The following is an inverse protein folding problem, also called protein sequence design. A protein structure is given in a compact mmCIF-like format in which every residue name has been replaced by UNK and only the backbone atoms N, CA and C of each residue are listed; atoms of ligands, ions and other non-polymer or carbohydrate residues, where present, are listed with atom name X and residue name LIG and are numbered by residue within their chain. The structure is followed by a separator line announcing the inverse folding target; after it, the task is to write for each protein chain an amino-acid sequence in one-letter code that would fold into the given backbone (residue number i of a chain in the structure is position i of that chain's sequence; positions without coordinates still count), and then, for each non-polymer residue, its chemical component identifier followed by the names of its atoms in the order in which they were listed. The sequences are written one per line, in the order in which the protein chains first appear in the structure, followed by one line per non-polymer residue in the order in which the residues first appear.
data_IF_839022089439
#
_entry.id   IF_839022089439
#
_cell.length_a   1.000
_cell.length_b   1.000
_cell.length_c   1.000
_cell.angle_alpha   90.00
_cell.angle_beta   90.00
_cell.angle_gamma   90.00
#
_symmetry.space_group_name_H-M   'P 1'
#
loop_
_entity.id
_entity.type
_entity.pdbx_description
1 polymer ?
#
# COMPACT_ATOMS: atom_id res chain seq x y z
N UNK A 1 -18.33 -10.27 16.75
CA UNK A 1 -17.19 -8.87 16.43
C UNK A 1 -17.21 -8.79 15.69
N UNK A 2 -17.27 -7.58 15.07
CA UNK A 2 -17.61 -6.94 14.03
C UNK A 2 -16.29 -6.37 13.43
N UNK A 3 -15.59 -6.63 12.61
CA UNK A 3 -13.81 -6.01 12.27
C UNK A 3 -14.58 -5.32 11.03
N UNK A 4 -14.53 -3.61 10.89
CA UNK A 4 -14.52 -2.47 10.01
C UNK A 4 -13.23 -1.84 9.27
N UNK A 5 -13.44 -2.29 8.12
CA UNK A 5 -11.97 -1.67 7.39
C UNK A 5 -12.11 -0.23 6.71
N UNK A 6 -11.26 0.07 6.82
CA UNK A 6 -10.88 1.52 6.37
C UNK A 6 -12.62 2.42 6.35
N UNK A 7 -12.49 3.73 5.70
CA UNK A 7 -13.51 4.51 6.07
C UNK A 7 -15.22 4.33 5.22
N UNK A 8 -14.65 3.14 3.99
CA UNK A 8 -15.84 2.88 3.49
C UNK A 8 -17.10 1.75 4.77
N UNK A 9 -16.30 1.65 5.71
CA UNK A 9 -16.96 1.05 6.68
C UNK A 9 -17.23 1.35 7.74
N UNK A 10 -16.67 2.77 8.11
CA UNK A 10 -16.53 3.11 8.91
C UNK A 10 -17.52 3.53 9.85
N UNK A 11 -18.81 3.96 9.33
CA UNK A 11 -20.07 4.30 9.92
C UNK A 11 -21.21 3.08 10.88
N UNK A 12 -20.60 2.12 10.28
CA UNK A 12 -20.89 0.14 11.12
C UNK A 12 -20.90 0.93 12.67
N UNK A 13 -19.47 0.96 13.08
CA UNK A 13 -19.49 1.00 14.58
C UNK A 13 -20.17 2.76 15.22
N UNK A 14 -20.31 3.62 14.59
CA UNK A 14 -20.80 4.72 14.10
C UNK A 14 -22.30 4.54 15.07
N UNK A 15 -22.94 3.97 14.11
CA UNK A 15 -24.45 3.43 14.33
C UNK A 15 -24.84 2.41 15.07
N UNK A 16 -24.14 1.14 15.28
CA UNK A 16 -23.94 0.34 16.45
C UNK A 16 -23.80 0.96 17.99
N UNK A 17 -22.88 2.12 17.74
CA UNK A 17 -23.16 2.84 19.13
C UNK A 17 -24.36 3.52 19.29
N UNK A 18 -24.75 4.78 18.18
CA UNK A 18 -25.63 5.15 18.20
C UNK A 18 -27.32 4.86 18.47
N UNK A 19 -27.38 3.66 17.79
CA UNK A 19 -28.70 3.42 17.70
C UNK A 19 -29.06 1.67 18.24
N UNK A 20 -28.29 1.08 18.14
CA UNK A 20 -28.31 -0.41 18.30
C UNK A 20 -28.03 -1.03 19.63
N UNK A 21 -26.48 -0.34 20.46
CA UNK A 21 -25.74 -0.95 21.47
C UNK A 21 -26.89 -0.75 22.96
N UNK A 22 -27.66 -0.31 22.75
CA UNK A 22 -28.65 -0.16 23.89
C UNK A 22 -29.52 -0.70 24.20
N UNK A 23 -29.72 -1.75 22.75
CA UNK A 23 -30.72 -2.89 22.68
C UNK A 23 -30.33 -3.90 23.03
N UNK A 24 -30.21 -5.05 23.76
CA UNK A 24 -30.10 -6.55 24.39
C UNK A 24 -29.72 -7.49 22.98
N UNK A 25 -30.36 -7.36 22.12
CA UNK A 25 -30.11 -8.40 20.90
C UNK A 25 -28.30 -7.56 20.52
N UNK A 26 -28.17 -6.31 20.88
CA UNK A 26 -26.48 -5.83 20.07
C UNK A 26 -25.97 -5.36 21.47
N UNK A 27 -26.24 -5.14 22.32
CA UNK A 27 -25.29 -4.98 23.56
C UNK A 27 -23.47 -5.70 23.73
N UNK A 28 -23.96 -6.90 23.00
CA UNK A 28 -22.55 -7.75 23.47
C UNK A 28 -21.85 -7.44 22.05
N UNK A 29 -22.19 -7.00 20.93
CA UNK A 29 -21.17 -6.72 20.09
C UNK A 29 -20.26 -5.84 19.86
N UNK A 30 -19.11 -6.58 19.64
CA UNK A 30 -17.51 -5.71 19.94
C UNK A 30 -17.33 -4.97 18.39
N UNK A 31 -16.53 -4.08 18.36
CA UNK A 31 -16.53 -3.65 16.78
C UNK A 31 -14.86 -2.97 16.98
N UNK A 32 -14.39 -4.03 16.04
CA UNK A 32 -13.17 -3.66 15.61
C UNK A 32 -12.72 -2.65 14.68
N UNK A 33 -11.97 -1.05 14.31
CA UNK A 33 -11.59 -0.49 13.21
C UNK A 33 -10.39 -0.83 12.91
N UNK A 34 -10.13 -1.22 11.78
CA UNK A 34 -9.08 -1.25 11.21
C UNK A 34 -8.66 -0.09 10.21
N UNK A 35 -7.48 0.56 10.50
CA UNK A 35 -6.62 1.46 9.35
C UNK A 35 -5.94 0.80 8.40
N UNK A 36 -5.98 1.26 7.03
CA UNK A 36 -5.01 0.54 6.01
C UNK A 36 -4.27 1.79 6.00
N UNK A 37 -5.53 2.72 5.53
CA UNK A 37 -4.15 3.87 4.95
C UNK A 37 -4.59 5.10 5.38
N UNK A 38 -4.51 5.77 6.20
CA UNK A 38 -4.83 7.08 7.25
C UNK A 38 -5.52 8.07 5.95
N UNK A 39 -4.56 8.36 5.40
CA UNK A 39 -4.97 9.19 4.21
C UNK A 39 -6.45 9.32 3.46
N UNK A 40 -7.06 7.85 3.24
CA UNK A 40 -8.15 7.82 2.72
C UNK A 40 -9.50 7.84 4.37
N UNK A 41 -10.15 9.17 4.03
CA UNK A 41 -10.46 9.25 5.79
C UNK A 41 -12.33 9.52 5.51
N UNK A 42 -12.77 9.43 4.34
CA UNK A 42 -14.02 9.54 3.72
C UNK A 42 -14.87 10.74 3.99
N UNK A 43 -13.91 11.71 3.64
CA UNK A 43 -14.36 13.17 3.77
C UNK A 43 -15.42 14.11 2.85
N UNK A 44 -16.35 14.75 3.35
CA UNK A 44 -17.76 15.08 2.55
C UNK A 44 -17.91 16.47 3.43
N UNK A 45 -19.06 17.56 2.76
CA UNK A 45 -19.53 17.99 3.36
C UNK A 45 -20.61 17.53 4.40
N UNK A 46 -20.93 18.61 5.62
CA UNK A 46 -21.49 18.08 6.82
C UNK A 46 -23.39 18.09 6.41
N UNK A 47 -23.57 18.69 5.51
CA UNK A 47 -24.98 18.63 5.04
C UNK A 47 -25.39 16.43 4.59
N UNK A 48 -24.69 15.73 4.54
CA UNK A 48 -24.68 14.33 4.14
C UNK A 48 -25.29 14.02 5.30
N UNK A 49 -25.19 14.53 6.63
CA UNK A 49 -24.72 13.45 7.86
C UNK A 49 -26.60 13.39 8.30
N UNK A 50 -27.56 14.31 7.92
CA UNK A 50 -28.60 14.12 8.43
C UNK A 50 -29.27 13.64 7.44
N UNK A 51 -28.96 14.05 5.54
CA UNK A 51 -29.99 13.24 4.91
C UNK A 51 -29.81 12.31 4.25
N UNK A 52 -28.15 11.92 4.36
CA UNK A 52 -27.65 10.40 3.41
C UNK A 52 -27.33 9.68 4.72
N UNK A 53 -26.62 10.36 5.83
CA UNK A 53 -26.04 9.55 6.86
C UNK A 53 -27.26 8.66 7.98
N UNK A 54 -27.94 9.62 7.66
CA UNK A 54 -29.53 9.49 8.74
C UNK A 54 -29.11 9.48 10.46
N UNK A 55 -27.90 10.88 10.64
CA UNK A 55 -27.16 11.53 11.81
C UNK A 55 -27.71 12.42 11.89
N UNK A 56 -28.89 12.56 13.16
CA UNK A 56 -29.35 13.55 13.48
C UNK A 56 -28.39 14.93 14.24
N UNK A 57 -29.03 15.79 13.47
CA UNK A 57 -28.15 17.07 15.03
C UNK A 57 -27.62 17.08 15.99
N UNK A 58 -27.72 16.25 16.80
CA UNK A 58 -27.45 16.24 18.41
C UNK A 58 -26.19 15.13 18.11
N UNK A 59 -26.02 14.32 17.18
CA UNK A 59 -24.66 13.24 17.42
C UNK A 59 -23.77 13.70 15.76
N UNK A 60 -23.74 14.60 14.99
CA UNK A 60 -23.09 15.53 14.16
C UNK A 60 -21.87 15.21 14.83
N UNK A 61 -21.94 15.58 16.07
CA UNK A 61 -20.19 15.94 16.43
C UNK A 61 -19.53 14.73 16.63
N UNK A 62 -20.09 13.31 16.23
CA UNK A 62 -19.16 12.17 16.61
C UNK A 62 -18.52 11.99 15.07
N UNK A 63 -19.38 12.63 14.21
CA UNK A 63 -18.63 12.76 12.97
C UNK A 63 -18.07 13.44 12.12
N UNK A 64 -18.12 14.60 12.74
CA UNK A 64 -18.06 16.41 12.63
C UNK A 64 -16.14 16.19 12.35
N UNK A 65 -15.55 16.47 11.78
CA UNK A 65 -14.19 17.18 12.10
C UNK A 65 -13.65 17.92 11.29
N UNK A 66 -13.59 19.12 11.91
CA UNK A 66 -12.42 20.04 11.29
C UNK A 66 -13.53 20.66 9.77
N UNK A 67 -14.27 21.05 10.73
CA UNK A 67 -15.85 21.13 9.54
C UNK A 67 -16.55 20.42 8.34
N UNK A 68 -15.85 19.58 8.50
CA UNK A 68 -16.35 18.10 7.55
C UNK A 68 -16.59 17.10 7.86
N UNK A 69 -18.00 16.21 7.45
CA UNK A 69 -18.12 14.89 7.86
C UNK A 69 -16.60 14.32 7.53
N UNK A 70 -16.28 13.30 8.58
CA UNK A 70 -15.11 12.64 8.42
C UNK A 70 -15.56 10.96 9.31
N UNK A 71 -15.42 9.88 8.21
CA UNK A 71 -16.30 8.43 8.54
C UNK A 71 -14.83 8.09 9.73
N UNK A 72 -14.04 8.22 8.85
CA UNK A 72 -12.98 8.00 9.97
C UNK A 72 -12.61 7.99 10.92
N UNK A 73 -12.89 9.30 11.43
CA UNK A 73 -13.06 10.03 12.73
C UNK A 73 -13.78 9.40 13.52
N UNK A 74 -14.85 8.91 12.81
CA UNK A 74 -16.17 8.66 14.03
C UNK A 74 -16.23 7.18 14.14
N UNK A 75 -15.66 6.13 13.31
CA UNK A 75 -15.24 5.17 13.71
C UNK A 75 -13.89 5.18 14.78
N UNK A 76 -12.99 5.89 14.85
CA UNK A 76 -11.92 5.77 15.43
C UNK A 76 -12.66 6.24 17.15
N UNK A 77 -13.93 7.39 16.83
CA UNK A 77 -14.48 7.71 18.34
C UNK A 77 -14.92 6.31 18.81
N UNK A 78 -16.23 5.69 18.20
CA UNK A 78 -17.00 4.84 18.64
C UNK A 78 -16.81 3.31 18.38
N UNK A 79 -15.47 2.77 17.79
CA UNK A 79 -15.20 1.26 17.62
C UNK A 79 -14.49 1.06 19.26
N UNK A 80 -14.74 -0.19 19.48
CA UNK A 80 -14.16 -0.61 20.66
C UNK A 80 -12.56 -0.83 20.54
N UNK A 81 -11.99 -1.40 19.80
CA UNK A 81 -10.40 -1.34 19.17
C UNK A 81 -10.28 -0.90 18.34
N UNK A 82 -9.05 0.00 17.64
CA UNK A 82 -8.46 0.25 16.24
C UNK A 82 -7.48 -0.51 16.25
N UNK A 83 -7.09 -0.89 14.57
CA UNK A 83 -5.88 -1.76 14.65
C UNK A 83 -5.53 -0.92 13.30
N UNK A 84 -4.14 -0.80 12.92
CA UNK A 84 -3.85 -0.43 12.12
C UNK A 84 -2.84 -1.57 11.42
N UNK A 85 -1.89 -1.51 10.21
CA UNK A 85 -1.15 -2.32 9.11
C UNK A 85 0.10 -2.60 9.47
N UNK A 86 0.99 -2.05 10.81
CA UNK A 86 1.53 -1.98 11.47
C UNK A 86 2.10 -2.04 12.63
N UNK A 87 3.14 -2.42 13.39
CA UNK A 87 3.04 -1.57 14.57
C UNK A 87 4.10 -0.02 14.83
N UNK A 88 4.86 -0.14 13.78
CA UNK A 88 5.25 0.81 13.67
C UNK A 88 4.39 1.98 13.10
N UNK A 89 3.44 2.17 12.08
CA UNK A 89 2.36 2.72 11.46
C UNK A 89 1.98 3.01 12.85
N UNK A 90 1.10 2.23 13.58
CA UNK A 90 0.43 2.89 14.82
C UNK A 90 1.56 3.70 15.66
N UNK A 91 2.59 4.04 15.68
CA UNK A 91 3.15 5.04 16.07
C UNK A 91 3.26 6.44 14.98
N UNK A 92 3.82 6.23 14.35
CA UNK A 92 3.84 7.20 13.16
C UNK A 92 2.10 7.99 12.80
N UNK A 93 1.00 7.45 12.81
CA UNK A 93 -0.25 8.06 12.91
C UNK A 93 -0.58 9.25 13.75
N UNK A 94 0.33 8.79 14.92
CA UNK A 94 0.48 10.04 15.81
C UNK A 94 0.77 11.03 15.80
N UNK A 95 1.70 10.93 14.93
CA UNK A 95 2.86 12.27 14.85
C UNK A 95 1.99 12.94 13.70
N UNK A 96 1.90 14.49 14.10
CA UNK A 96 1.21 15.28 13.06
C UNK A 96 1.59 15.42 11.06
N UNK A 97 2.52 15.07 10.88
CA UNK A 97 3.29 14.36 9.49
C UNK A 97 2.57 13.53 9.18
N UNK A 98 2.26 12.01 9.52
CA UNK A 98 1.72 11.05 9.13
C UNK A 98 0.42 11.08 9.24
N UNK A 99 -0.82 11.51 10.09
CA UNK A 99 -1.59 11.76 10.72
C UNK A 99 -2.76 12.37 9.24
N UNK A 100 -2.60 12.96 8.64
CA UNK A 100 -3.33 13.86 8.31
C UNK A 100 -4.51 14.83 8.56
N UNK A 101 -4.11 14.85 9.52
CA UNK A 101 -4.74 15.50 10.98
C UNK A 101 -5.60 14.88 11.97
N UNK A 102 -5.21 14.15 11.95
CA UNK A 102 -6.36 13.07 13.26
C UNK A 102 -5.33 12.64 14.33
N UNK A 103 -3.72 13.22 14.55
CA UNK A 103 -3.47 13.23 15.50
C UNK A 103 -3.55 13.17 16.75
N UNK A 104 -4.22 14.45 17.67
CA UNK A 104 -4.85 14.95 18.23
C UNK A 104 -5.88 13.98 18.64
N UNK A 105 -6.53 13.62 18.05
CA UNK A 105 -8.04 12.33 18.12
C UNK A 105 -6.96 10.95 18.59
N UNK A 106 -6.12 10.26 17.92
CA UNK A 106 -5.40 9.16 17.67
C UNK A 106 -4.77 9.03 19.18
N UNK A 107 -3.89 10.30 19.71
CA UNK A 107 -3.09 10.14 20.69
C UNK A 107 -4.39 9.91 21.67
N UNK A 108 -5.56 11.21 22.01
CA UNK A 108 -6.71 10.67 23.03
C UNK A 108 -7.11 9.15 22.89
N UNK A 109 -6.80 8.71 21.74
CA UNK A 109 -7.55 7.32 21.74
C UNK A 109 -6.74 6.18 21.79
N UNK A 110 -5.32 6.65 21.99
CA UNK A 110 -4.36 5.46 21.67
C UNK A 110 -4.10 3.96 22.59
N UNK A 111 -5.07 4.41 23.81
CA UNK A 111 -5.50 3.39 24.55
C UNK A 111 -6.11 2.29 24.25
N UNK A 112 -6.68 1.65 23.26
CA UNK A 112 -7.04 1.69 22.05
C UNK A 112 -7.01 0.97 20.85
N UNK A 113 -5.50 1.57 20.65
CA UNK A 113 -4.92 1.65 19.23
C UNK A 113 -3.70 0.28 19.17
N UNK A 114 -3.91 -0.17 18.51
CA UNK A 114 -2.68 -1.25 18.07
C UNK A 114 -2.04 -1.34 16.74
N UNK A 115 -1.06 -2.00 16.60
CA UNK A 115 -0.35 -2.54 15.15
C UNK A 115 -0.33 -3.47 14.93
N UNK A 116 -0.69 -4.53 13.91
CA UNK A 116 -0.54 -5.58 13.28
C UNK A 116 -0.59 -6.03 11.66
N UNK A 117 0.59 -6.26 11.78
CA UNK A 117 1.57 -6.97 10.64
C UNK A 117 0.43 -7.72 9.30
N UNK A 118 0.29 -7.22 8.40
CA UNK A 118 -0.29 -7.76 7.48
C UNK A 118 0.49 -9.17 7.06
N UNK A 119 -0.22 -10.43 6.82
CA UNK A 119 0.17 -11.78 6.85
C UNK A 119 0.55 -11.37 5.10
N UNK A 120 1.52 -12.38 4.46
CA UNK A 120 1.43 -12.54 3.25
C UNK A 120 1.06 -14.41 2.72
N UNK A 121 0.71 -14.44 1.57
CA UNK A 121 0.31 -15.78 1.31
C UNK A 121 1.43 -16.38 0.71
N UNK A 122 2.00 -17.53 1.93
CA UNK A 122 3.32 -17.99 1.61
C UNK A 122 2.80 -19.21 0.60
N UNK A 123 1.81 -19.60 0.25
CA UNK A 123 1.86 -20.37 -1.11
C UNK A 123 1.47 -20.05 -2.29
N UNK A 124 0.87 -18.93 -2.21
CA UNK A 124 0.82 -18.22 -4.09
C UNK A 124 2.08 -17.53 -3.73
N UNK A 125 3.31 -17.31 -2.94
CA UNK A 125 4.09 -16.32 -3.63
C UNK A 125 5.36 -17.32 -3.30
N UNK A 126 5.00 -18.46 -3.20
CA UNK A 126 6.44 -19.59 -2.89
C UNK A 126 7.34 -19.43 -4.61
N UNK A 127 8.49 -19.19 -4.67
CA UNK A 127 9.06 -19.34 -5.52
C UNK A 127 9.49 -20.41 -6.09
N UNK A 128 9.40 -21.68 -5.08
CA UNK A 128 9.62 -22.77 -5.36
C UNK A 128 8.80 -23.25 -5.93
N UNK A 129 7.52 -23.24 -5.98
CA UNK A 129 6.30 -23.24 -6.49
C UNK A 129 5.50 -22.85 -7.36
N UNK A 130 6.26 -21.28 -7.37
CA UNK A 130 4.94 -20.35 -8.62
C UNK A 130 4.88 -21.04 -10.05
N UNK A 131 3.80 -20.91 -10.16
CA UNK A 131 3.64 -20.94 -11.92
C UNK A 131 3.91 -19.80 -12.62
N UNK A 132 4.09 -18.82 -12.40
CA UNK A 132 4.37 -17.63 -13.48
C UNK A 132 5.42 -17.46 -13.61
N UNK A 133 6.46 -17.59 -12.37
CA UNK A 133 8.25 -17.36 -12.81
C UNK A 133 8.77 -18.01 -13.74
N UNK A 134 9.73 -17.87 -14.62
CA UNK A 134 10.39 -18.57 -16.16
C UNK A 134 11.15 -19.51 -15.10
N UNK A 135 11.58 -19.69 -14.33
CA UNK A 135 12.42 -21.02 -13.16
C UNK A 135 11.93 -20.86 -11.60
N UNK A 136 11.48 -22.11 -11.45
CA UNK A 136 11.26 -22.54 -9.42
C UNK A 136 12.59 -22.32 -9.19
N UNK A 137 12.65 -21.75 -7.90
CA UNK A 137 13.75 -21.63 -7.30
C UNK A 137 13.36 -22.10 -5.77
N UNK A 138 14.38 -21.97 -5.04
CA UNK A 138 14.27 -22.12 -4.01
C UNK A 138 15.89 -21.82 -2.67
N UNK A 139 16.01 -21.63 -1.42
CA UNK A 139 17.52 -21.32 -1.20
C UNK A 139 18.74 -22.09 -1.56
N UNK A 140 18.46 -23.48 -1.85
CA UNK A 140 19.63 -23.79 -2.54
C UNK A 140 20.14 -23.65 -4.43
N UNK A 141 18.88 -23.13 -5.32
CA UNK A 141 19.72 -23.02 -6.48
C UNK A 141 18.92 -21.30 -6.57
N UNK A 142 18.86 -20.44 -6.23
CA UNK A 142 18.82 -19.25 -6.22
C UNK A 142 19.50 -18.52 -6.71
N UNK A 143 20.67 -18.59 -6.90
CA UNK A 143 21.85 -18.17 -8.17
C UNK A 143 21.41 -18.19 -9.23
N UNK A 144 20.72 -19.70 -9.80
CA UNK A 144 20.76 -20.16 -11.08
C UNK A 144 19.45 -19.88 -11.85
N UNK A 145 17.99 -20.00 -10.64
CA UNK A 145 17.08 -19.54 -10.87
C UNK A 145 16.79 -18.13 -10.78
N UNK A 146 17.40 -17.28 -10.36
CA UNK A 146 16.93 -15.38 -10.43
C UNK A 146 17.72 -15.11 -11.77
N UNK A 147 18.82 -15.93 -12.13
CA UNK A 147 19.57 -15.57 -13.31
C UNK A 147 18.69 -15.68 -14.48
N UNK A 148 17.97 -16.95 -14.34
CA UNK A 148 17.07 -17.41 -15.69
C UNK A 148 15.82 -16.67 -15.53
N UNK A 149 15.83 -16.23 -13.99
CA UNK A 149 13.93 -15.61 -14.11
C UNK A 149 14.65 -13.64 -14.81
N UNK A 150 15.50 -13.77 -14.46
CA UNK A 150 16.31 -11.77 -15.25
C UNK A 150 16.81 -12.33 -16.84
N UNK A 151 16.92 -13.22 -17.15
CA UNK A 151 17.03 -13.07 -18.70
C UNK A 151 15.89 -13.46 -19.01
N UNK A 152 14.62 -13.64 -18.53
CA UNK A 152 13.09 -13.61 -18.82
C UNK A 152 12.37 -11.84 -18.60
N UNK A 153 13.05 -12.10 -17.75
CA UNK A 153 12.44 -10.58 -17.63
C UNK A 153 12.66 -9.23 -18.64
N UNK A 154 14.04 -9.58 -18.88
CA UNK A 154 14.86 -8.73 -19.68
C UNK A 154 14.64 -8.77 -21.23
N UNK A 155 14.03 -10.23 -21.68
CA UNK A 155 13.38 -10.58 -23.43
C UNK A 155 12.12 -9.70 -22.87
N UNK A 156 11.26 -10.21 -21.84
CA UNK A 156 9.98 -9.90 -21.96
C UNK A 156 9.93 -8.13 -22.22
N UNK A 157 10.78 -7.12 -21.51
CA UNK A 157 11.31 -5.92 -21.50
C UNK A 157 12.11 -5.36 -22.71
N UNK A 158 12.76 -6.50 -23.31
CA UNK A 158 13.70 -5.79 -24.63
C UNK A 158 14.53 -5.08 -24.05
N UNK A 159 15.19 -5.77 -22.47
CA UNK A 159 16.54 -5.21 -21.99
C UNK A 159 17.61 -5.72 -22.44
N UNK A 160 18.88 -4.79 -22.53
CA UNK A 160 19.92 -5.32 -22.23
C UNK A 160 20.48 -7.20 -21.95
N UNK A 161 21.11 -7.93 -22.47
CA UNK A 161 21.60 -8.71 -21.69
C UNK A 161 23.42 -8.74 -21.59
N UNK A 162 23.81 -7.90 -21.15
CA UNK A 162 25.01 -7.37 -21.10
C UNK A 162 25.97 -7.68 -19.50
N UNK A 163 24.77 -7.83 -18.51
CA UNK A 163 25.39 -8.43 -17.34
C UNK A 163 24.76 -6.76 -16.35
N UNK A 164 24.27 -5.69 -16.71
CA UNK A 164 23.87 -4.88 -15.77
C UNK A 164 23.25 -5.43 -15.06
N UNK A 165 22.79 -4.72 -13.66
CA UNK A 165 22.02 -4.94 -12.74
C UNK A 165 20.75 -4.51 -12.48
N UNK A 166 19.43 -5.12 -12.85
CA UNK A 166 17.97 -4.87 -12.92
C UNK A 166 17.54 -4.43 -12.02
N UNK A 167 17.29 -2.93 -11.72
CA UNK A 167 16.28 -2.53 -10.62
C UNK A 167 14.56 -2.63 -10.73
N UNK A 168 14.04 -2.69 -9.55
CA UNK A 168 12.71 -3.25 -10.26
C UNK A 168 11.86 -2.09 -9.46
N UNK A 169 10.57 -1.22 -9.48
CA UNK A 169 9.70 -1.15 -9.04
C UNK A 169 8.13 -1.33 -9.65
N UNK A 170 7.46 -1.67 -8.23
CA UNK A 170 6.09 -2.10 -8.35
C UNK A 170 5.57 -1.42 -7.30
N UNK A 171 4.54 -0.85 -7.74
CA UNK A 171 4.08 0.16 -7.22
C UNK A 171 2.77 1.19 -7.81
N UNK A 172 1.82 1.39 -7.21
CA UNK A 172 0.77 2.48 -7.44
C UNK A 172 1.77 3.53 -8.00
N UNK A 173 1.77 4.48 -8.84
CA UNK A 173 2.34 5.82 -9.31
C UNK A 173 1.61 6.78 -8.67
N UNK A 174 2.08 6.93 -7.69
CA UNK A 174 1.55 8.45 -6.61
C UNK A 174 2.50 8.66 -5.76
N UNK A 175 3.22 10.07 -5.73
CA UNK A 175 3.88 10.91 -4.53
C UNK A 175 4.22 10.51 -3.59
N UNK A 176 3.50 9.67 -2.64
CA UNK A 176 3.64 9.41 -1.52
C UNK A 176 3.88 7.66 -1.72
N UNK A 177 4.14 6.95 -2.60
CA UNK A 177 5.58 5.98 -3.48
C UNK A 177 6.81 6.31 -3.27
N UNK A 178 6.95 7.64 -3.26
CA UNK A 178 8.16 8.35 -3.80
C UNK A 178 8.73 8.20 -5.20
N UNK A 179 7.44 8.03 -6.36
CA UNK A 179 7.88 8.46 -8.07
C UNK A 179 8.63 9.90 -7.90
N UNK A 180 8.42 10.71 -7.49
CA UNK A 180 8.80 11.64 -7.64
C UNK A 180 10.19 11.64 -7.20
N UNK A 181 10.80 11.16 -6.26
CA UNK A 181 12.05 11.01 -5.88
C UNK A 181 12.66 9.81 -7.11
N UNK A 182 12.27 8.97 -7.64
CA UNK A 182 12.57 7.71 -8.48
C UNK A 182 13.29 8.94 -10.00
N UNK A 183 11.85 9.71 -10.29
CA UNK A 183 11.63 10.60 -11.64
C UNK A 183 13.07 11.18 -11.70
N UNK A 184 13.67 11.98 -10.37
CA UNK A 184 14.62 12.57 -9.96
C UNK A 184 16.06 12.04 -10.61
N UNK A 185 15.83 10.89 -10.41
CA UNK A 185 17.17 10.13 -10.63
C UNK A 185 17.34 9.09 -11.51
N UNK A 186 16.55 8.99 -12.29
CA UNK A 186 16.27 7.87 -13.20
C UNK A 186 17.15 7.99 -14.45
N UNK A 187 17.36 8.49 -15.18
CA UNK A 187 18.48 8.82 -16.34
C UNK A 187 19.56 9.12 -15.60
N UNK A 188 19.74 9.34 -14.48
CA UNK A 188 21.38 8.96 -13.77
C UNK A 188 21.82 7.87 -13.57
N UNK A 189 20.48 6.97 -13.04
CA UNK A 189 20.41 5.42 -12.72
C UNK A 189 21.23 4.62 -14.07
N UNK A 190 20.43 4.94 -15.53
CA UNK A 190 20.43 4.37 -16.50
C UNK A 190 21.98 4.39 -17.20
N UNK A 191 22.48 5.87 -16.80
CA UNK A 191 23.99 6.35 -17.26
C UNK A 191 24.86 5.17 -16.64
N UNK A 192 24.65 5.03 -15.13
CA UNK A 192 25.52 4.25 -14.63
C UNK A 192 25.45 2.77 -15.19
N UNK A 193 24.48 2.05 -16.03
CA UNK A 193 24.57 1.24 -16.52
C UNK A 193 23.68 -0.08 -15.53
N UNK A 194 22.98 0.85 -14.96
CA UNK A 194 21.17 0.12 -14.79
C UNK A 194 20.41 -0.09 -15.48
N UNK A 195 19.57 -1.43 -15.43
CA UNK A 195 18.13 -1.29 -16.07
C UNK A 195 17.47 -1.24 -15.11
N UNK A 196 16.18 -0.57 -15.51
CA UNK A 196 14.71 -0.43 -15.06
C UNK A 196 14.09 -0.72 -15.20
N UNK A 197 13.07 -1.34 -14.31
CA UNK A 197 12.03 -2.26 -14.80
C UNK A 197 10.67 -1.46 -13.63
N UNK A 198 9.95 -0.87 -14.60
CA UNK A 198 8.60 -0.24 -14.12
C UNK A 198 7.00 -0.74 -14.09
N UNK A 199 6.40 -0.92 -13.24
CA UNK A 199 4.98 -1.57 -13.39
C UNK A 199 4.61 -0.93 -11.86
N UNK A 200 3.35 -0.17 -12.87
CA UNK A 200 2.19 0.26 -11.91
C UNK A 200 1.33 1.29 -12.73
N UNK A 201 0.78 2.09 -12.07
CA UNK A 201 -0.89 3.24 -12.69
C UNK A 201 -0.70 3.91 -12.04
N UNK A 202 -1.33 5.13 -11.95
CA UNK A 202 -1.56 6.38 -11.14
C UNK A 202 -1.80 7.75 -11.76
N UNK A 203 -1.14 8.25 -11.18
CA UNK A 203 -0.94 10.01 -11.91
C UNK A 203 -0.27 10.17 -12.83
N UNK A 204 -0.79 10.55 -13.73
CA UNK A 204 -0.77 10.64 -15.75
C UNK A 204 0.45 11.51 -15.39
N UNK A 205 1.23 12.27 -14.41
CA UNK A 205 2.81 12.80 -14.65
C UNK A 205 3.99 11.62 -15.18
N UNK A 206 3.48 11.01 -13.69
CA UNK A 206 4.46 9.76 -13.54
C UNK A 206 4.20 8.58 -14.79
N UNK A 207 3.07 8.32 -15.06
CA UNK A 207 2.67 7.43 -16.58
C UNK A 207 3.47 7.60 -17.42
N UNK A 208 3.35 9.41 -17.86
CA UNK A 208 3.89 10.03 -19.04
C UNK A 208 5.18 9.71 -18.88
N UNK A 209 5.79 9.51 -17.88
CA UNK A 209 7.19 10.17 -17.27
C UNK A 209 8.29 8.66 -17.73
N UNK A 210 7.69 8.27 -17.37
CA UNK A 210 8.22 6.56 -17.10
C UNK A 210 8.08 5.98 -18.89
N UNK A 211 6.52 6.47 -19.63
CA UNK A 211 6.38 5.82 -20.93
C UNK A 211 7.60 6.14 -21.90
N UNK A 212 8.14 7.94 -21.41
CA UNK A 212 9.21 8.50 -21.93
C UNK A 212 10.43 8.19 -22.12
N UNK A 213 10.61 7.84 -20.66
CA UNK A 213 11.60 6.78 -20.40
C UNK A 213 12.27 5.90 -20.80
N UNK A 214 11.27 4.85 -20.96
CA UNK A 214 11.31 3.80 -21.61
C UNK A 214 11.59 4.65 -23.49
N UNK A 215 11.07 5.13 -23.94
CA UNK A 215 11.02 5.35 -25.40
C UNK A 215 13.23 6.11 -25.58
N UNK A 216 13.45 6.55 -24.44
CA UNK A 216 14.29 7.53 -24.29
C UNK A 216 15.37 6.33 -23.96
N UNK A 217 15.54 5.69 -23.62
CA UNK A 217 16.27 4.55 -22.98
C UNK A 217 15.98 3.11 -23.26
N UNK A 218 16.38 2.61 -24.63
CA UNK A 218 15.75 1.33 -25.29
C UNK A 218 17.02 0.23 -24.94
N UNK A 219 16.48 -0.76 -24.68
CA UNK A 219 17.04 -1.49 -23.84
C UNK A 219 17.83 -1.46 -22.45
N UNK A 220 17.20 -0.43 -22.07
CA UNK A 220 17.47 -0.08 -20.25
C UNK A 220 16.65 0.02 -20.11
N UNK A 221 15.76 0.33 -20.30
CA UNK A 221 13.96 1.02 -19.29
C UNK A 221 12.91 -0.42 -19.63
N UNK A 222 12.76 -0.73 -18.80
CA UNK A 222 11.02 -1.66 -19.04
C UNK A 222 9.91 -0.69 -18.43
N UNK A 223 9.03 -0.22 -18.78
CA UNK A 223 8.04 0.01 -18.20
C UNK A 223 6.96 -0.33 -18.84
N UNK A 224 5.72 -1.03 -17.81
CA UNK A 224 4.51 -1.46 -17.92
C UNK A 224 3.66 -0.52 -17.37
N UNK A 225 2.53 0.28 -18.01
CA UNK A 225 1.27 0.71 -17.29
C UNK A 225 -0.03 0.15 -17.11
N UNK A 226 -0.23 -0.25 -15.69
CA UNK A 226 -1.14 -0.93 -15.20
C UNK A 226 -1.09 -1.72 -14.30
N UNK A 227 -1.98 -2.53 -14.12
CA UNK A 227 -2.09 -3.62 -12.86
C UNK A 227 -2.18 -5.58 -13.20
N UNK A 228 -1.12 -5.84 -13.42
CA UNK A 228 -1.10 -7.19 -13.70
C UNK A 228 0.13 -7.81 -12.53
N UNK A 229 -0.63 -8.48 -11.92
CA UNK A 229 -0.17 -10.08 -10.70
C UNK A 229 0.65 -10.77 -11.59
N UNK A 230 0.47 -11.24 -12.35
CA UNK A 230 1.73 -12.50 -12.75
C UNK A 230 2.97 -11.74 -13.00
N UNK A 231 2.94 -10.24 -14.25
CA UNK A 231 4.16 -9.77 -14.39
C UNK A 231 4.65 -9.12 -12.89
N UNK A 232 3.96 -8.43 -11.88
CA UNK A 232 4.62 -8.67 -10.90
C UNK A 232 5.67 -9.52 -9.73
N UNK A 233 4.48 -10.52 -9.97
CA UNK A 233 5.67 -12.02 -9.67
C UNK A 233 7.29 -12.22 -10.64
N UNK A 234 6.55 -12.20 -11.84
CA UNK A 234 8.33 -12.16 -13.33
C UNK A 234 9.12 -10.96 -12.33
N UNK A 235 8.50 -9.90 -11.67
CA UNK A 235 9.98 -8.96 -11.92
C UNK A 235 10.19 -8.90 -10.31
N UNK A 236 9.55 -9.42 -9.43
CA UNK A 236 10.34 -9.88 -8.14
C UNK A 236 11.54 -10.91 -8.29
N UNK A 237 10.97 -12.15 -9.28
CA UNK A 237 11.63 -13.34 -9.29
C UNK A 237 13.03 -12.54 -10.11
N UNK A 238 12.85 -11.53 -11.27
CA UNK A 238 13.96 -11.42 -12.24
C UNK A 238 15.13 -10.26 -11.51
N UNK A 239 14.37 -9.88 -10.80
CA UNK A 239 14.93 -8.08 -10.62
C UNK A 239 16.32 -8.33 -9.54
N UNK A 240 18.00 -8.12 -9.61
CA UNK A 240 18.20 -7.70 -8.79
C UNK A 240 18.13 -6.92 -7.63
N UNK A 241 17.49 -5.80 -7.45
CA UNK A 241 17.23 -4.85 -6.25
C UNK A 241 15.62 -4.42 -6.48
N UNK A 242 15.29 -4.03 -5.67
CA UNK A 242 13.81 -3.69 -5.43
C UNK A 242 13.96 -2.21 -5.05
N UNK A 243 13.35 -1.06 -5.80
CA UNK A 243 13.30 0.33 -5.18
C UNK A 243 11.67 0.76 -4.64
N UNK A 244 12.11 0.93 -3.00
CA UNK A 244 11.09 1.38 -2.51
C UNK A 244 10.66 2.92 -1.83
N UNK A 245 11.23 3.86 -2.55
CA UNK A 245 11.03 4.76 -1.40
C UNK A 245 10.18 5.61 -1.06
N UNK A 246 8.93 4.41 -0.58
CA UNK A 246 7.62 5.68 -0.12
C UNK A 246 8.48 6.18 0.94
N UNK A 247 7.25 7.09 0.88
CA UNK A 247 7.60 8.43 2.07
C UNK A 247 6.76 8.52 2.94
N UNK A 248 5.62 7.54 2.60
CA UNK A 248 4.36 6.70 3.73
C UNK A 248 4.26 5.25 3.32
N UNK A 249 4.51 4.42 4.53
CA UNK A 249 4.49 2.84 3.75
C UNK A 249 3.71 1.97 5.01
N UNK A 250 2.73 2.34 5.11
CA UNK A 250 1.65 1.67 6.49
C UNK A 250 2.26 0.36 6.71
N UNK A 251 2.55 -0.75 5.73
CA UNK A 251 2.98 -2.32 5.78
C UNK A 251 4.31 -2.59 5.12
N UNK A 252 4.07 -2.20 3.71
CA UNK A 252 5.12 -2.75 3.00
C UNK A 252 4.85 -4.05 2.14
N UNK A 253 4.36 -4.39 2.50
CA UNK A 253 3.80 -5.86 1.15
C UNK A 253 4.68 -5.86 -0.08
N UNK A 254 4.97 -5.28 -0.73
CA UNK A 254 5.99 -5.40 -2.00
C UNK A 254 7.06 -5.17 -1.15
N UNK A 255 7.90 -4.86 0.02
CA UNK A 255 9.03 -5.02 0.91
C UNK A 255 9.43 -6.23 0.62
N UNK A 256 8.02 -6.76 1.48
CA UNK A 256 8.07 -8.25 1.74
C UNK A 256 8.15 -9.13 1.00
N UNK A 257 7.35 -8.95 -0.71
CA UNK A 257 7.73 -9.92 -1.68
C UNK A 257 9.02 -9.84 -1.99
N UNK A 258 9.36 -8.73 -2.61
CA UNK A 258 10.78 -8.67 -2.87
C UNK A 258 11.57 -9.39 -1.73
N UNK A 259 11.76 -9.53 -0.79
CA UNK A 259 12.54 -10.18 0.41
C UNK A 259 12.16 -11.84 -0.18
N UNK A 260 11.15 -12.11 -0.22
CA UNK A 260 10.51 -13.97 -0.30
C UNK A 260 11.27 -14.26 -1.61
N UNK A 261 11.34 -13.49 -2.74
CA UNK A 261 12.64 -13.41 -4.16
C UNK A 261 13.51 -13.57 -3.97
N UNK A 262 14.05 -13.20 -2.67
CA UNK A 262 15.62 -13.00 -2.12
C UNK A 262 16.07 -11.56 -3.16
N UNK A 263 15.60 -10.75 -3.34
CA UNK A 263 16.23 -9.29 -3.54
C UNK A 263 17.19 -8.67 -2.52
N UNK A 264 17.97 -8.33 -3.26
CA UNK A 264 18.83 -7.03 -1.83
C UNK A 264 17.57 -6.10 -1.70
N UNK A 265 17.56 -5.83 -0.36
CA UNK A 265 16.64 -4.92 0.11
C UNK A 265 17.52 -3.56 -0.17
N UNK A 266 16.99 -2.70 -0.37
CA UNK A 266 17.86 -1.36 -0.71
C UNK A 266 17.03 0.13 -0.12
#
# INVERSE_FOLDING_TARGET
IINCNDWQTALVPVYLNLYYRHLDKFNRIKTIFTIHNIAYQGKYGTDILEDTCGIGRRDQHIVEYDGCANFMKGAIETADKITTVSPTYAQEILDPWFSYGLDALLREKQYKLCGILNGIDMEANNPATDPHIAFNYDVNNFEEGKAKCKEALQDRFGLNKDGSPVFAMVSRMVGMKGFDLVQSVADGLVDRGIELVILGSGESQYENFFSDLCGRHPGRVGTYIGFEPTLSQEIYAGADAFIMPSKSEPCGLAQMLSLIHISEPT
#
